data_IF_185992574523
#
_entry.id   IF_185992574523
#
_cell.length_a   1.000
_cell.length_b   1.000
_cell.length_c   1.000
_cell.angle_alpha   90.00
_cell.angle_beta   90.00
_cell.angle_gamma   90.00
#
_symmetry.space_group_name_H-M   'P 1'
#
loop_
_entity.id
_entity.type
_entity.pdbx_description
1 polymer ?
#
# COMPACT_ATOMS: atom_id res chain seq x y z
N UNK A 1 -3.08 16.90 -9.97
CA UNK A 1 -2.65 17.82 -9.83
C UNK A 1 -1.29 18.23 -10.69
N UNK A 2 -1.42 19.78 -11.77
CA UNK A 2 -1.25 19.56 -13.10
C UNK A 2 0.14 20.42 -12.98
N UNK A 3 1.27 20.20 -13.78
CA UNK A 3 2.16 20.80 -13.39
C UNK A 3 2.49 22.37 -13.33
N UNK A 4 1.73 23.07 -13.46
CA UNK A 4 1.63 24.19 -12.83
C UNK A 4 1.46 24.38 -11.23
N UNK A 5 0.68 23.47 -10.80
CA UNK A 5 0.20 23.63 -9.44
C UNK A 5 1.13 23.21 -8.73
N UNK A 6 1.75 21.88 -8.84
CA UNK A 6 3.00 21.52 -8.59
C UNK A 6 4.56 22.66 -8.44
N UNK A 7 4.69 23.10 -9.75
CA UNK A 7 5.92 23.93 -9.07
C UNK A 7 5.71 25.46 -8.59
N UNK A 8 4.36 25.47 -8.41
CA UNK A 8 3.96 26.55 -7.56
C UNK A 8 4.35 26.39 -6.17
N UNK A 9 3.63 25.32 -5.47
CA UNK A 9 3.87 24.46 -4.54
C UNK A 9 5.45 24.55 -4.11
N UNK A 10 5.88 23.76 -5.06
CA UNK A 10 7.74 23.62 -4.96
C UNK A 10 8.36 24.61 -4.69
N UNK A 11 8.09 25.94 -5.23
CA UNK A 11 8.48 27.07 -5.08
C UNK A 11 8.11 27.70 -3.79
N UNK A 12 7.19 27.54 -3.26
CA UNK A 12 6.63 28.01 -2.17
C UNK A 12 7.64 26.90 -1.48
N UNK A 13 7.64 25.97 -1.20
CA UNK A 13 8.49 25.08 -0.22
C UNK A 13 10.12 25.76 -0.30
N UNK A 14 10.69 25.60 -1.34
CA UNK A 14 12.09 25.76 -1.31
C UNK A 14 11.77 27.22 -0.99
N UNK A 15 11.23 28.35 -1.11
CA UNK A 15 11.57 29.94 -0.30
C UNK A 15 11.29 29.85 0.89
N UNK A 16 10.20 29.16 1.30
CA UNK A 16 10.09 29.17 2.79
C UNK A 16 10.91 28.90 3.80
N UNK A 17 11.41 27.57 3.40
CA UNK A 17 13.07 26.89 3.89
C UNK A 17 14.44 27.99 4.24
N UNK A 18 14.37 28.18 2.74
CA UNK A 18 15.55 28.71 2.32
C UNK A 18 15.38 30.41 3.26
N UNK A 19 14.13 30.65 2.81
CA UNK A 19 14.20 32.21 4.05
C UNK A 19 14.22 32.17 4.91
N UNK A 20 13.96 30.99 5.88
CA UNK A 20 13.82 30.73 7.24
C UNK A 20 15.36 30.25 7.88
N UNK A 21 16.12 29.67 6.78
CA UNK A 21 17.40 29.21 7.21
C UNK A 21 18.51 30.49 6.89
N UNK A 22 17.92 31.84 5.89
CA UNK A 22 19.04 32.81 6.01
C UNK A 22 18.67 33.68 7.08
N UNK A 23 17.34 33.73 7.69
CA UNK A 23 17.02 34.68 8.66
C UNK A 23 17.86 34.17 10.07
N UNK A 24 17.60 32.58 10.23
CA UNK A 24 18.32 31.96 11.29
C UNK A 24 19.52 31.74 10.82
N UNK A 25 20.32 32.36 10.13
CA UNK A 25 21.92 32.44 9.81
C UNK A 25 21.78 33.73 10.40
N UNK A 26 21.54 34.47 10.09
CA UNK A 26 21.48 36.09 10.65
C UNK A 26 21.43 36.19 11.95
N UNK A 27 20.36 35.40 12.35
CA UNK A 27 20.11 35.60 14.15
C UNK A 27 21.17 34.96 14.47
N UNK A 28 22.25 33.58 14.10
CA UNK A 28 23.58 33.26 14.67
C UNK A 28 24.32 33.83 14.55
N UNK A 29 24.56 34.79 13.30
CA UNK A 29 25.54 35.75 13.20
C UNK A 29 25.47 36.78 14.40
N UNK A 30 24.73 37.31 13.98
CA UNK A 30 24.04 38.33 15.03
C UNK A 30 24.42 38.08 16.66
N UNK A 31 23.65 37.24 17.16
CA UNK A 31 24.18 36.72 18.69
C UNK A 31 25.79 36.59 18.81
N UNK A 32 26.60 35.63 17.93
CA UNK A 32 27.65 35.08 18.27
C UNK A 32 28.50 36.70 17.94
N UNK A 33 28.46 37.33 17.20
CA UNK A 33 29.46 38.98 16.94
C UNK A 33 28.64 39.98 18.16
N UNK A 34 27.78 40.00 18.02
CA UNK A 34 26.87 41.44 18.90
C UNK A 34 27.65 42.57 18.23
N UNK A 35 27.08 42.65 17.01
CA UNK A 35 27.06 43.98 16.52
C UNK A 35 26.34 45.14 16.63
N UNK A 36 27.07 46.73 16.68
CA UNK A 36 26.87 48.15 17.20
C UNK A 36 25.28 47.98 16.13
N UNK A 37 24.64 48.87 16.19
CA UNK A 37 23.55 49.30 15.61
C UNK A 37 23.79 49.57 14.05
N UNK A 38 24.39 50.22 13.95
CA UNK A 38 25.45 50.72 12.63
C UNK A 38 25.62 49.27 11.84
N UNK A 39 26.72 48.35 12.16
CA UNK A 39 27.52 47.09 11.30
C UNK A 39 25.77 46.60 11.32
N UNK A 40 24.99 46.59 12.28
CA UNK A 40 24.10 45.43 12.06
C UNK A 40 23.18 46.09 10.68
N UNK A 41 23.15 46.84 10.86
CA UNK A 41 22.03 47.83 8.99
C UNK A 41 22.86 47.77 7.79
N UNK A 42 24.64 47.76 8.02
CA UNK A 42 25.55 47.78 6.99
C UNK A 42 24.99 45.82 6.92
N UNK A 43 25.63 45.05 7.50
CA UNK A 43 25.18 43.65 7.35
C UNK A 43 23.94 43.50 7.20
N UNK A 44 22.86 44.13 7.58
CA UNK A 44 21.30 43.69 7.15
C UNK A 44 21.54 43.98 5.69
N UNK A 45 22.02 45.17 5.13
CA UNK A 45 22.09 45.76 3.69
C UNK A 45 22.90 44.87 2.47
N UNK A 46 24.31 44.74 2.98
CA UNK A 46 25.46 44.11 1.93
C UNK A 46 24.81 42.61 1.65
N UNK A 47 24.74 41.68 2.05
CA UNK A 47 23.86 40.77 1.41
C UNK A 47 22.42 40.24 1.11
N UNK A 48 21.63 41.58 0.89
CA UNK A 48 20.48 41.42 0.63
C UNK A 48 20.76 40.89 -1.61
N UNK A 49 21.25 41.32 -1.87
CA UNK A 49 21.53 40.79 -3.40
C UNK A 49 22.31 39.59 -3.87
N UNK A 50 23.15 39.42 -2.85
CA UNK A 50 23.68 37.82 -2.86
C UNK A 50 22.86 36.55 -2.32
N UNK A 51 22.33 37.08 -1.14
CA UNK A 51 20.75 36.13 -1.61
C UNK A 51 19.63 36.28 -2.50
N UNK A 52 19.28 37.04 -2.67
CA UNK A 52 18.62 37.42 -3.96
C UNK A 52 19.20 36.28 -5.27
N UNK A 53 20.61 36.58 -5.63
CA UNK A 53 21.30 35.71 -6.93
C UNK A 53 21.11 34.20 -6.39
N UNK A 54 22.17 34.08 -5.00
CA UNK A 54 21.79 32.66 -4.91
C UNK A 54 20.86 31.71 -4.72
N UNK A 55 19.53 32.62 -3.87
CA UNK A 55 18.33 31.98 -4.44
C UNK A 55 17.86 31.77 -5.96
N UNK A 56 18.01 32.46 -6.39
CA UNK A 56 17.61 32.42 -8.19
C UNK A 56 18.32 31.29 -8.47
N UNK A 57 19.63 31.15 -8.39
CA UNK A 57 20.41 30.11 -9.21
C UNK A 57 19.97 28.50 -8.59
N UNK A 58 19.48 28.81 -7.08
CA UNK A 58 18.96 27.50 -6.41
C UNK A 58 17.26 27.09 -6.91
N UNK A 59 16.66 28.06 -7.24
CA UNK A 59 15.12 27.83 -7.74
C UNK A 59 15.30 27.31 -9.26
N UNK A 60 16.78 28.13 -10.09
CA UNK A 60 16.74 27.79 -11.60
C UNK A 60 17.16 26.09 -11.72
N UNK A 61 18.32 25.71 -10.75
CA UNK A 61 18.52 24.30 -10.34
C UNK A 61 17.31 23.31 -10.22
N UNK A 62 16.79 23.58 -8.71
CA UNK A 62 15.66 22.96 -8.50
C UNK A 62 14.35 23.05 -9.87
N UNK A 63 13.81 24.03 -10.68
CA UNK A 63 13.25 23.88 -11.60
C UNK A 63 13.74 23.02 -12.49
N UNK A 64 14.91 22.78 -12.85
CA UNK A 64 15.64 22.04 -14.07
C UNK A 64 15.54 20.75 -13.49
N UNK A 65 15.30 19.72 -12.18
CA UNK A 65 15.16 18.79 -11.57
C UNK A 65 14.10 18.39 -11.47
N UNK A 66 12.67 19.64 -11.40
CA UNK A 66 11.47 19.22 -10.84
C UNK A 66 10.77 19.15 -12.65
N UNK A 67 11.38 19.37 -13.78
CA UNK A 67 10.81 19.29 -15.13
C UNK A 67 10.50 18.59 -15.33
N UNK A 68 11.34 16.85 -15.34
CA UNK A 68 10.59 16.01 -15.74
C UNK A 68 9.37 15.94 -15.05
N UNK A 69 9.35 15.79 -14.21
CA UNK A 69 7.47 15.66 -12.90
C UNK A 69 6.64 16.59 -13.39
N UNK A 70 7.35 17.55 -13.81
CA UNK A 70 6.19 18.71 -14.52
C UNK A 70 5.51 18.14 -15.80
N UNK A 71 6.67 17.93 -16.76
CA UNK A 71 5.47 17.01 -17.94
C UNK A 71 5.37 16.24 -17.96
N UNK A 72 5.14 15.46 -17.26
CA UNK A 72 4.67 14.05 -16.83
C UNK A 72 2.91 14.31 -16.10
N UNK A 73 3.26 15.34 -15.18
CA UNK A 73 1.72 16.13 -15.04
C UNK A 73 1.03 16.85 -15.80
N UNK A 74 1.64 17.28 -16.82
CA UNK A 74 0.74 18.37 -18.23
C UNK A 74 0.30 16.92 -19.00
N UNK A 75 0.50 15.66 -18.85
CA UNK A 75 0.23 14.59 -19.17
C UNK A 75 1.02 14.60 -21.02
N UNK A 76 1.97 15.55 -20.86
CA UNK A 76 3.38 15.26 -21.95
C UNK A 76 4.10 13.84 -22.37
N UNK A 77 4.17 12.95 -20.91
CA UNK A 77 4.73 11.98 -21.00
C UNK A 77 3.95 11.13 -21.12
N UNK A 78 3.39 10.05 -22.45
CA UNK A 78 2.85 8.98 -21.93
C UNK A 78 3.31 7.62 -22.13
N UNK A 79 4.50 7.44 -22.59
CA UNK A 79 5.56 6.22 -22.76
C UNK A 79 5.76 5.33 -21.45
N UNK A 80 5.59 4.31 -21.07
CA UNK A 80 6.06 3.64 -19.85
C UNK A 80 7.53 3.71 -19.38
N UNK A 81 8.13 3.68 -20.26
CA UNK A 81 9.74 3.53 -20.03
C UNK A 81 10.18 5.23 -19.45
N UNK A 82 9.24 5.94 -20.25
CA UNK A 82 9.74 7.88 -19.48
C UNK A 82 9.08 8.23 -18.33
N UNK A 83 8.10 7.09 -17.90
CA UNK A 83 7.13 7.17 -16.44
C UNK A 83 7.89 6.73 -15.63
N UNK A 84 8.49 5.69 -15.94
CA UNK A 84 9.47 4.95 -14.92
C UNK A 84 10.82 6.04 -13.94
N UNK A 85 11.40 6.63 -15.54
CA UNK A 85 12.94 7.70 -15.40
C UNK A 85 11.81 8.69 -14.14
N UNK A 86 10.31 9.00 -14.43
CA UNK A 86 9.60 10.29 -13.81
C UNK A 86 10.10 9.36 -12.43
N UNK A 87 9.37 8.30 -12.09
CA UNK A 87 9.25 7.55 -10.72
C UNK A 87 10.26 7.67 -10.05
N UNK A 88 11.75 6.95 -10.99
CA UNK A 88 13.18 7.04 -10.19
C UNK A 88 13.15 8.56 -10.19
N UNK A 89 13.22 9.35 -10.88
CA UNK A 89 13.55 10.43 -10.12
C UNK A 89 13.04 11.41 -9.04
N UNK A 90 11.73 11.04 -8.91
CA UNK A 90 10.87 11.49 -8.10
C UNK A 90 11.39 11.01 -6.23
N UNK A 91 11.26 10.04 -6.62
CA UNK A 91 11.15 9.40 -5.47
C UNK A 91 13.12 9.66 -4.92
N UNK A 92 13.87 10.02 -5.66
CA UNK A 92 15.15 10.41 -5.34
C UNK A 92 15.32 12.41 -5.15
N UNK A 93 14.52 12.57 -5.86
CA UNK A 93 14.12 14.34 -5.88
C UNK A 93 14.21 15.41 -4.24
N UNK A 94 13.41 14.42 -3.18
CA UNK A 94 13.77 15.19 -1.97
C UNK A 94 15.06 15.12 -1.64
N UNK A 95 15.90 13.81 -1.56
CA UNK A 95 17.72 13.65 -1.22
C UNK A 95 18.73 14.47 -1.81
N UNK A 96 18.21 14.76 -3.44
CA UNK A 96 18.59 15.80 -4.16
C UNK A 96 19.12 16.77 -4.04
N UNK A 97 17.46 17.54 -3.96
CA UNK A 97 17.18 19.02 -3.40
C UNK A 97 17.97 19.24 -2.29
N UNK A 98 17.45 18.43 -1.14
CA UNK A 98 18.05 18.64 0.63
C UNK A 98 19.40 18.78 0.28
N UNK A 99 20.33 17.55 -0.32
CA UNK A 99 21.81 17.97 0.03
C UNK A 99 22.49 19.25 -1.43
N UNK A 100 21.67 19.73 -2.30
CA UNK A 100 22.12 20.90 -2.92
C UNK A 100 21.45 21.83 -1.96
N UNK A 101 20.87 21.93 -1.66
CA UNK A 101 20.28 23.13 -0.66
C UNK A 101 21.41 22.79 0.52
N UNK A 102 22.00 21.98 0.87
CA UNK A 102 23.04 21.65 2.06
C UNK A 102 24.11 22.61 1.49
N UNK A 103 24.83 22.20 0.25
CA UNK A 103 25.64 22.69 -0.02
C UNK A 103 25.64 24.22 -0.08
N UNK A 104 24.58 24.92 -1.27
CA UNK A 104 24.38 26.42 -1.47
C UNK A 104 24.23 26.74 -0.15
N UNK A 105 23.90 26.57 1.03
CA UNK A 105 24.15 27.44 2.57
C UNK A 105 25.56 26.94 2.86
N UNK A 106 26.00 26.07 2.85
CA UNK A 106 27.29 26.52 3.20
C UNK A 106 28.56 27.08 2.47
N UNK A 107 28.27 26.88 1.16
CA UNK A 107 29.14 27.66 0.45
C UNK A 107 28.34 29.23 0.36
N UNK A 108 27.17 29.75 0.35
CA UNK A 108 26.99 30.97 0.47
C UNK A 108 26.58 31.68 1.46
N UNK A 109 26.22 30.95 2.36
CA UNK A 109 27.01 32.21 3.90
C UNK A 109 27.98 32.23 3.74
N UNK A 110 29.25 31.52 3.81
CA UNK A 110 30.19 31.87 3.18
C UNK A 110 31.09 33.03 2.48
N UNK A 111 30.71 32.63 1.47
CA UNK A 111 30.56 33.43 0.32
C UNK A 111 30.18 35.72 1.05
N UNK A 112 28.54 34.95 1.46
CA UNK A 112 28.17 36.72 2.34
C UNK A 112 28.95 37.02 3.26
N UNK A 113 29.43 36.38 4.30
CA UNK A 113 29.51 36.66 5.24
C UNK A 113 31.23 37.42 4.49
N UNK A 114 32.30 36.46 4.16
CA UNK A 114 33.16 37.03 3.68
C UNK A 114 32.97 38.72 2.79
N UNK A 115 32.24 38.85 1.96
CA UNK A 115 31.84 40.32 1.85
C UNK A 115 31.38 41.08 2.69
N UNK A 116 30.33 41.04 3.47
CA UNK A 116 30.28 41.97 4.41
C UNK A 116 31.29 42.03 5.92
N UNK A 117 32.19 41.35 5.72
CA UNK A 117 33.12 41.21 6.44
C UNK A 117 34.32 42.51 6.31
N UNK A 118 34.23 42.07 4.61
CA UNK A 118 35.19 43.26 3.56
C UNK A 118 34.72 44.77 3.80
N UNK A 119 33.36 44.63 3.76
CA UNK A 119 32.95 45.90 4.14
C UNK A 119 32.14 46.77 5.37
N UNK A 120 32.48 45.51 6.54
CA UNK A 120 32.79 46.39 8.07
C UNK A 120 34.04 46.38 8.46
N UNK A 121 35.25 45.89 7.86
CA UNK A 121 36.83 45.89 7.86
C UNK A 121 37.15 44.89 9.57
N UNK A 122 35.94 44.21 9.41
CA UNK A 122 36.13 42.89 10.61
C UNK A 122 37.63 41.89 10.27
N UNK A 123 38.37 41.52 11.12
CA UNK A 123 39.10 40.61 11.03
C UNK A 123 39.15 39.20 10.12
N UNK A 124 39.62 39.12 9.27
CA UNK A 124 39.41 37.56 8.26
C UNK A 124 39.36 36.13 9.14
N UNK A 125 39.48 36.12 10.38
CA UNK A 125 39.21 35.58 10.96
C UNK A 125 37.74 34.85 11.15
N UNK A 126 37.09 35.95 11.48
CA UNK A 126 35.64 36.12 11.62
C UNK A 126 34.72 35.08 10.24
N UNK A 127 35.05 35.19 9.63
CA UNK A 127 35.01 34.34 7.87
C UNK A 127 34.07 32.32 8.57
N UNK A 128 35.18 32.78 9.37
CA UNK A 128 35.21 30.58 9.70
C UNK A 128 33.42 30.58 10.52
N UNK A 129 33.14 31.95 11.15
CA UNK A 129 31.64 31.19 12.01
C UNK A 129 30.75 31.41 10.76
N UNK A 130 30.54 32.33 9.54
CA UNK A 130 30.16 32.27 8.51
C UNK A 130 29.12 30.30 7.79
N UNK A 131 31.21 30.07 7.76
CA UNK A 131 30.85 29.02 7.29
C UNK A 131 30.45 27.99 8.30
N UNK A 132 31.16 27.74 9.59
CA UNK A 132 30.11 27.39 10.47
C UNK A 132 28.17 27.15 10.46
N UNK A 133 28.09 28.53 10.56
CA UNK A 133 26.56 28.74 10.88
C UNK A 133 25.52 28.15 9.58
N UNK A 134 26.84 28.08 8.00
CA UNK A 134 26.06 27.74 6.82
C UNK A 134 26.24 26.01 7.00
N UNK A 135 26.96 25.60 7.53
CA UNK A 135 27.41 24.32 8.14
C UNK A 135 26.28 23.77 8.62
N UNK A 136 25.59 24.21 9.60
CA UNK A 136 24.85 24.04 10.63
C UNK A 136 23.54 24.22 9.91
N UNK A 137 23.27 25.47 9.37
CA UNK A 137 21.53 26.09 8.88
C UNK A 137 21.72 24.68 7.56
N UNK A 138 22.37 24.49 6.47
CA UNK A 138 22.44 23.73 5.82
C UNK A 138 22.33 22.10 5.71
N UNK A 139 22.94 21.68 7.36
CA UNK A 139 22.37 20.50 7.73
C UNK A 139 21.13 20.09 8.45
N UNK A 140 20.12 21.16 9.12
CA UNK A 140 19.32 20.87 9.39
C UNK A 140 18.24 21.69 8.57
N UNK A 141 18.11 21.98 7.29
CA UNK A 141 17.84 21.82 5.84
C UNK A 141 17.60 20.49 6.00
N UNK A 142 18.48 19.78 6.01
CA UNK A 142 18.38 17.99 5.10
C UNK A 142 16.97 17.58 5.13
N UNK A 143 16.58 17.07 6.60
CA UNK A 143 15.47 16.99 6.96
C UNK A 143 14.34 17.62 6.65
N UNK A 144 13.94 18.17 6.46
CA UNK A 144 12.98 19.62 6.52
C UNK A 144 12.86 19.83 4.71
N UNK A 145 13.74 19.65 4.09
CA UNK A 145 13.46 19.48 2.56
C UNK A 145 13.17 17.94 2.21
N UNK A 146 13.65 16.72 2.35
CA UNK A 146 13.09 15.89 2.45
C UNK A 146 11.89 15.19 2.73
N UNK A 147 11.13 15.75 4.02
CA UNK A 147 10.08 15.74 4.44
C UNK A 147 9.15 16.14 3.22
N UNK A 148 9.36 17.76 3.32
CA UNK A 148 8.49 18.74 2.46
C UNK A 148 8.18 18.19 0.83
N UNK A 149 9.47 17.99 0.12
CA UNK A 149 9.75 17.16 -0.81
C UNK A 149 9.13 16.32 -1.00
N UNK A 150 9.27 14.86 -0.37
CA UNK A 150 8.85 13.64 0.09
C UNK A 150 7.37 13.73 -0.03
N UNK A 151 6.20 15.02 0.81
CA UNK A 151 5.04 14.89 0.88
C UNK A 151 4.68 15.46 -0.04
N UNK A 152 4.98 16.71 -1.26
CA UNK A 152 4.84 17.28 -2.44
C UNK A 152 4.76 15.71 -3.45
N UNK A 153 5.49 15.06 -3.35
CA UNK A 153 5.85 13.44 -4.51
C UNK A 153 4.92 12.53 -4.41
N UNK A 154 4.40 12.82 -3.21
CA UNK A 154 3.68 11.78 -3.03
C UNK A 154 2.66 10.97 -3.62
N UNK A 155 1.72 11.97 -3.93
CA UNK A 155 0.68 12.72 -4.76
C UNK A 155 1.05 11.82 -6.28
N UNK A 156 2.39 12.48 -6.44
CA UNK A 156 2.35 12.03 -8.11
C UNK A 156 3.31 10.65 -8.25
N UNK A 157 3.82 10.61 -7.31
CA UNK A 157 4.28 8.49 -6.94
C UNK A 157 3.33 7.75 -7.09
N UNK A 158 2.06 8.08 -6.72
CA UNK A 158 0.96 7.21 -6.78
C UNK A 158 0.48 7.24 -8.07
N UNK A 159 0.55 8.25 -8.58
CA UNK A 159 -0.43 8.33 -10.11
C UNK A 159 1.27 7.62 -10.79
N UNK A 160 2.18 7.52 -11.21
CA UNK A 160 2.84 6.63 -11.61
C UNK A 160 3.35 4.77 -11.55
N UNK A 161 2.84 5.27 -10.30
CA UNK A 161 2.43 3.63 -9.91
C UNK A 161 1.07 2.32 -10.04
N UNK A 162 0.58 3.20 -10.46
CA UNK A 162 -0.78 3.02 -10.67
C UNK A 162 -1.48 1.50 -11.35
N UNK A 163 -0.75 0.87 -12.17
CA UNK A 163 -0.63 -0.04 -13.43
C UNK A 163 0.83 -1.05 -12.93
N UNK A 164 2.37 -0.62 -11.75
CA UNK A 164 2.67 -1.91 -11.59
C UNK A 164 2.90 -1.72 -10.28
N UNK A 165 2.03 -2.16 -9.26
CA UNK A 165 3.03 -2.10 -7.46
C UNK A 165 3.92 -2.52 -7.35
N UNK A 166 4.77 -3.87 -8.22
CA UNK A 166 6.00 -4.84 -7.35
C UNK A 166 6.98 -3.97 -8.82
N UNK A 167 7.05 -3.00 -9.49
CA UNK A 167 7.87 -2.26 -9.84
C UNK A 167 8.22 -1.02 -9.24
N UNK A 168 6.85 -0.55 -8.58
CA UNK A 168 7.33 1.07 -7.63
C UNK A 168 8.46 0.74 -6.80
N UNK A 169 8.31 -0.59 -6.32
CA UNK A 169 9.18 -1.10 -4.87
C UNK A 169 10.69 -0.82 -5.11
N UNK A 170 11.14 -1.10 -6.50
CA UNK A 170 12.33 -1.00 -7.02
C UNK A 170 12.68 0.20 -7.82
N UNK A 171 12.00 0.76 -7.92
CA UNK A 171 12.17 2.62 -8.32
C UNK A 171 13.31 3.22 -7.20
N UNK A 172 14.53 3.99 -7.71
CA UNK A 172 14.83 4.82 -7.42
C UNK A 172 16.29 3.98 -6.20
N UNK A 173 16.81 4.84 -5.79
CA UNK A 173 17.80 4.68 -5.20
C UNK A 173 17.48 3.70 -3.41
N UNK A 174 17.91 2.78 -2.69
CA UNK A 174 17.38 2.10 -1.70
C UNK A 174 18.45 2.39 -0.68
N UNK A 175 17.68 4.00 -0.07
CA UNK A 175 18.63 4.27 1.35
C UNK A 175 17.51 3.68 2.33
N UNK A 176 18.62 2.82 2.63
CA UNK A 176 17.45 2.27 4.49
C UNK A 176 17.05 3.15 5.60
N UNK A 177 15.85 2.68 6.15
CA UNK A 177 15.28 3.61 7.12
C UNK A 177 16.29 4.09 8.51
N UNK A 178 17.47 2.86 8.45
CA UNK A 178 18.34 2.72 9.27
C UNK A 178 19.41 3.88 8.95
N UNK A 179 19.75 3.86 7.76
CA UNK A 179 20.44 5.02 7.57
C UNK A 179 19.71 6.60 7.55
N UNK A 180 18.59 6.58 7.29
CA UNK A 180 17.98 7.70 6.86
C UNK A 180 17.94 8.39 8.30
N UNK A 181 17.84 7.70 9.28
CA UNK A 181 17.72 7.66 10.88
C UNK A 181 18.77 8.38 11.50
N UNK A 182 19.86 7.33 11.69
CA UNK A 182 21.25 7.86 12.07
C UNK A 182 21.73 8.92 11.17
N UNK A 183 21.64 9.19 9.62
CA UNK A 183 22.42 9.89 9.05
C UNK A 183 21.99 11.72 9.67
N UNK A 184 19.94 11.61 9.41
CA UNK A 184 19.70 12.95 9.96
C UNK A 184 19.62 13.09 11.81
N UNK A 185 19.61 12.29 12.54
CA UNK A 185 19.50 12.70 13.84
C UNK A 185 20.96 12.74 14.31
N UNK A 186 22.18 12.11 13.72
CA UNK A 186 23.93 12.36 14.14
C UNK A 186 24.10 14.18 13.15
N UNK A 187 23.19 14.31 12.14
CA UNK A 187 23.84 15.26 11.37
C UNK A 187 22.93 16.44 12.45
N UNK A 188 22.22 16.64 12.77
CA UNK A 188 20.94 17.76 13.67
C UNK A 188 22.24 17.86 14.76
N UNK A 189 22.15 16.65 15.78
CA UNK A 189 22.54 16.76 16.98
C UNK A 189 24.64 17.54 16.51
N UNK A 190 24.97 16.76 15.08
CA UNK A 190 26.48 17.43 15.41
C UNK A 190 26.35 18.89 14.72
N UNK A 191 25.79 19.34 14.00
CA UNK A 191 25.23 20.55 13.81
C UNK A 191 25.01 21.54 15.48
N UNK A 192 24.15 21.18 15.69
CA UNK A 192 24.08 21.66 16.87
C UNK A 192 25.46 21.89 18.24
N UNK A 193 25.61 20.38 18.56
CA UNK A 193 26.58 21.05 19.69
C UNK A 193 27.81 21.38 18.84
N UNK A 194 28.12 21.73 17.31
CA UNK A 194 29.07 21.99 16.94
C UNK A 194 28.72 23.75 17.22
N UNK A 195 28.37 23.68 16.56
CA UNK A 195 27.87 25.55 16.72
C UNK A 195 27.99 26.03 18.53
N UNK A 196 27.80 25.14 19.12
CA UNK A 196 27.82 25.62 20.53
C UNK A 196 29.35 25.52 21.20
N UNK A 197 29.52 24.28 20.60
CA UNK A 197 31.20 24.39 20.97
C UNK A 197 32.53 25.41 20.15
N UNK A 198 31.58 25.88 19.00
CA UNK A 198 32.50 27.09 18.03
C UNK A 198 32.50 28.30 18.97
N UNK A 199 31.11 28.80 19.50
CA UNK A 199 30.39 29.65 20.40
C UNK A 199 31.07 29.43 21.92
N UNK A 200 31.23 28.48 22.26
CA UNK A 200 31.85 28.42 23.52
C UNK A 200 33.39 28.56 23.50
N UNK A 201 34.03 28.06 22.34
CA UNK A 201 35.53 28.27 22.17
C UNK A 201 35.69 29.93 22.08
N UNK A 202 34.91 30.55 21.39
CA UNK A 202 34.93 31.57 20.93
C UNK A 202 34.73 32.63 22.00
N UNK A 203 34.17 32.48 23.05
CA UNK A 203 33.48 33.17 24.08
C UNK A 203 34.77 33.04 25.59
N UNK A 204 35.32 31.35 25.72
CA UNK A 204 36.33 31.51 26.62
C UNK A 204 37.64 31.88 26.06
N UNK A 205 37.29 32.04 24.89
CA UNK A 205 39.02 33.05 24.49
C UNK A 205 38.91 34.76 24.48
N UNK A 206 37.83 34.70 24.51
CA UNK A 206 37.65 36.15 24.37
C UNK A 206 37.89 36.68 26.01
N UNK A 207 37.21 36.08 26.99
CA UNK A 207 37.48 35.82 28.35
C UNK A 207 38.60 35.92 29.08
N UNK A 208 39.56 35.03 28.11
CA UNK A 208 40.95 34.85 28.39
C UNK A 208 41.84 36.19 27.99
N UNK A 209 41.54 36.39 26.79
CA UNK A 209 42.34 37.52 26.24
C UNK A 209 41.99 38.91 27.20
N UNK A 210 40.85 39.20 27.62
CA UNK A 210 40.26 40.04 28.62
C UNK A 210 41.25 40.08 29.89
N UNK A 211 41.38 38.52 30.90
CA UNK A 211 41.77 38.86 31.69
C UNK A 211 43.56 39.20 31.56
N UNK A 212 44.36 38.58 30.53
CA UNK A 212 45.34 38.93 30.01
C UNK A 212 45.76 40.54 30.29
N UNK A 213 44.69 41.09 28.84
CA UNK A 213 45.01 42.61 29.10
C UNK A 213 44.67 43.14 30.82
N UNK A 214 44.33 42.85 31.55
CA UNK A 214 43.99 43.61 32.93
C UNK A 214 44.96 43.21 33.39
N UNK A 215 46.05 41.35 33.79
CA UNK A 215 47.13 41.16 34.34
C UNK A 215 48.27 42.40 33.54
N UNK A 216 48.59 42.03 32.38
CA UNK A 216 49.66 42.83 31.96
C UNK A 216 49.45 44.18 32.27
N UNK A 217 48.30 45.04 32.26
CA UNK A 217 48.70 46.21 32.49
C UNK A 217 48.74 46.61 34.39
N UNK A 218 48.45 45.46 34.85
CA UNK A 218 48.23 45.57 36.31
C UNK A 218 49.78 45.27 36.31
N UNK A 219 50.79 44.08 35.65
CA UNK A 219 51.75 44.38 36.01
C UNK A 219 53.14 44.99 35.28
N UNK A 220 53.68 45.49 35.76
CA UNK A 220 54.82 46.54 35.02
C UNK A 220 55.87 45.50 34.80
N UNK A 221 55.69 44.98 33.44
CA UNK A 221 56.38 44.36 32.48
C UNK A 221 56.99 43.11 32.98
N UNK A 222 55.81 41.74 32.95
CA UNK A 222 56.44 40.80 33.28
C UNK A 222 56.20 39.54 31.83
N UNK A 223 57.34 39.92 31.44
CA UNK A 223 58.00 38.26 30.71
C UNK A 223 57.77 37.61 30.14
N UNK A 224 58.45 37.33 28.74
CA UNK A 224 58.17 36.52 27.71
C UNK A 224 57.95 34.47 27.89
N UNK A 225 58.37 34.30 28.75
CA UNK A 225 57.63 33.01 29.33
C UNK A 225 56.14 32.86 29.60
N UNK A 226 55.51 33.69 29.59
CA UNK A 226 53.69 34.07 29.73
C UNK A 226 53.37 33.89 28.48
N UNK A 227 54.05 34.28 27.31
CA UNK A 227 53.41 34.27 25.68
C UNK A 227 53.84 32.45 25.63
N UNK A 228 54.17 31.77 26.36
CA UNK A 228 54.99 30.10 25.42
C UNK A 228 53.93 29.65 26.28
N UNK A 229 53.82 29.89 27.74
CA UNK A 229 52.56 28.88 28.43
C UNK A 229 50.75 29.33 28.17
N UNK A 230 51.11 30.70 26.87
CA UNK A 230 49.39 30.93 26.75
C UNK A 230 49.47 30.26 25.43
N UNK A 231 50.49 30.15 24.44
CA UNK A 231 50.13 29.32 23.45
C UNK A 231 50.24 27.59 23.36
N UNK A 232 50.53 27.36 24.32
CA UNK A 232 50.27 25.76 25.33
C UNK A 232 48.24 25.75 25.48
N UNK A 233 47.98 26.33 26.27
CA UNK A 233 46.62 26.60 26.62
C UNK A 233 46.04 27.04 25.49
N UNK A 234 45.87 27.95 24.87
CA UNK A 234 45.00 27.86 23.50
C UNK A 234 44.93 26.99 22.76
N UNK A 235 45.87 26.15 22.56
CA UNK A 235 46.07 24.46 22.11
C UNK A 235 45.35 23.91 22.51
N UNK A 236 45.66 23.85 24.29
CA UNK A 236 44.53 22.98 24.90
C UNK A 236 42.68 23.21 24.72
N UNK A 237 42.22 24.47 24.84
CA UNK A 237 41.32 24.65 24.54
C UNK A 237 40.58 24.11 23.77
N UNK A 238 40.92 24.82 22.12
CA UNK A 238 40.43 24.27 20.49
C UNK A 238 40.23 22.91 20.87
N UNK A 239 41.28 22.31 21.16
CA UNK A 239 41.51 20.55 20.88
C UNK A 239 40.44 20.10 22.30
N UNK A 240 40.04 20.75 23.22
CA UNK A 240 39.05 20.49 24.54
C UNK A 240 37.70 20.22 23.48
N UNK A 241 36.86 21.57 22.99
CA UNK A 241 36.14 22.00 22.41
C UNK A 241 35.86 21.13 21.34
N UNK A 242 36.90 20.48 20.69
CA UNK A 242 37.21 19.60 19.40
C UNK A 242 36.55 18.13 19.65
N UNK A 243 37.31 17.23 20.76
CA UNK A 243 36.87 16.64 20.91
C UNK A 243 35.65 16.44 22.23
N UNK A 244 35.29 17.29 22.85
CA UNK A 244 33.66 17.49 23.00
C UNK A 244 32.26 17.60 21.97
N UNK A 245 33.12 17.95 20.91
CA UNK A 245 32.22 17.78 19.82
C UNK A 245 31.96 16.56 19.38
N UNK A 246 33.18 15.89 18.83
CA UNK A 246 33.45 14.62 18.64
C UNK A 246 32.98 13.63 19.13
N UNK A 247 33.31 13.87 20.82
CA UNK A 247 32.37 13.35 21.79
C UNK A 247 30.53 12.61 21.62
N UNK A 248 30.36 14.20 21.52
CA UNK A 248 28.39 14.42 21.06
C UNK A 248 28.21 13.84 19.82
N UNK A 249 29.01 13.41 18.65
CA UNK A 249 28.82 13.11 17.58
C UNK A 249 28.50 11.49 17.21
N UNK A 250 29.73 10.99 18.56
CA UNK A 250 29.79 9.28 18.57
C UNK A 250 28.76 9.46 19.35
N UNK A 251 28.39 9.92 20.37
CA UNK A 251 27.28 9.24 21.30
C UNK A 251 26.05 9.64 20.33
N UNK A 252 25.77 10.63 19.70
CA UNK A 252 24.58 10.68 19.39
C UNK A 252 24.61 10.06 18.09
N UNK A 253 25.29 9.08 16.98
CA UNK A 253 25.50 8.19 15.94
C UNK A 253 25.71 6.87 17.03
N UNK A 254 25.58 6.63 17.92
CA UNK A 254 25.64 5.39 18.88
C UNK A 254 24.23 5.14 19.09
N UNK A 255 23.20 6.48 19.62
CA UNK A 255 22.18 6.39 20.13
C UNK A 255 21.25 6.06 19.15
N UNK A 256 21.19 6.92 17.88
CA UNK A 256 20.37 6.94 16.41
C UNK A 256 20.38 5.48 15.99
N UNK A 257 21.46 5.04 16.07
CA UNK A 257 21.59 3.92 15.49
C UNK A 257 21.25 2.72 16.25
N UNK A 258 21.21 2.73 17.98
CA UNK A 258 20.02 1.69 18.94
C UNK A 258 18.62 1.92 18.35
N UNK A 259 18.00 3.48 18.49
CA UNK A 259 16.87 3.52 18.43
C UNK A 259 16.46 3.01 16.70
N UNK A 260 16.94 3.21 15.70
CA UNK A 260 16.89 2.85 15.03
C UNK A 260 16.81 1.32 14.92
N UNK A 261 18.01 0.71 14.96
CA UNK A 261 17.94 -0.83 15.28
C UNK A 261 16.21 -1.55 15.84
N UNK A 262 16.04 -0.76 17.40
CA UNK A 262 14.85 -1.23 17.92
C UNK A 262 13.34 -1.04 17.09
N UNK A 263 13.26 0.05 15.98
CA UNK A 263 12.24 0.53 15.06
C UNK A 263 12.44 -0.88 13.74
N UNK A 264 13.42 -0.75 13.75
CA UNK A 264 13.22 -1.54 12.17
C UNK A 264 13.71 -3.13 12.19
N UNK A 265 13.92 -3.56 13.31
CA UNK A 265 14.07 -5.23 14.22
C UNK A 265 12.82 -5.62 13.64
N UNK A 266 11.79 -4.84 14.70
CA UNK A 266 10.44 -5.46 14.42
C UNK A 266 9.72 -5.45 12.54
N UNK A 267 10.17 -4.20 12.08
CA UNK A 267 9.62 -4.40 10.88
C UNK A 267 9.96 -5.28 10.01
N UNK A 268 11.13 -5.30 10.06
CA UNK A 268 11.68 -6.91 8.95
C UNK A 268 10.89 -8.30 9.67
N UNK A 269 10.97 -8.28 10.95
CA UNK A 269 9.78 -9.60 11.67
C UNK A 269 8.59 -9.45 10.75
N UNK A 270 7.44 -8.31 10.82
CA UNK A 270 6.67 -8.51 10.48
C UNK A 270 6.07 -8.76 8.89
N UNK A 271 7.71 -7.76 8.26
CA UNK A 271 7.90 -8.40 6.65
C UNK A 271 7.99 -9.68 6.55
N UNK A 272 8.68 -10.46 7.32
CA UNK A 272 9.00 -11.48 7.14
C UNK A 272 7.73 -12.76 7.33
N UNK A 273 6.59 -12.19 8.19
CA UNK A 273 5.13 -12.92 8.69
C UNK A 273 4.56 -12.59 7.58
N UNK A 274 4.51 -11.55 6.71
CA UNK A 274 3.75 -11.12 5.67
C UNK A 274 4.25 -11.74 4.19
N UNK A 275 5.41 -12.48 4.21
CA UNK A 275 6.18 -13.28 3.42
C UNK A 275 5.57 -14.40 3.49
N UNK A 276 5.43 -14.95 5.08
CA UNK A 276 4.46 -16.07 4.80
C UNK A 276 3.85 -16.68 4.57
N UNK A 277 2.92 -15.66 5.07
CA UNK A 277 1.15 -15.48 4.81
C UNK A 277 1.15 -15.55 3.57
N UNK A 278 2.02 -14.72 2.43
CA UNK A 278 1.90 -14.83 1.06
C UNK A 278 2.62 -16.41 0.64
N UNK A 279 3.09 -17.28 1.61
CA UNK A 279 3.18 -18.36 1.51
C UNK A 279 2.49 -19.43 1.46
N UNK A 280 1.08 -19.04 2.24
CA UNK A 280 0.12 -20.43 2.53
C UNK A 280 0.65 -20.43 4.43
N UNK A 281 1.80 -20.33 4.80
CA UNK A 281 2.19 -20.30 6.34
C UNK A 281 1.67 -19.58 6.98
N UNK A 282 0.60 -19.83 7.85
CA UNK A 282 -0.34 -19.15 8.89
C UNK A 282 -0.17 -20.00 10.12
N UNK A 283 0.42 -20.74 10.36
CA UNK A 283 0.73 -21.29 11.72
C UNK A 283 1.39 -21.36 12.53
N UNK A 284 2.61 -19.90 11.69
CA UNK A 284 3.83 -19.17 12.63
C UNK A 284 3.26 -17.77 13.15
N UNK A 285 2.73 -17.29 14.16
CA UNK A 285 2.05 -16.24 14.65
C UNK A 285 3.19 -15.45 14.77
N UNK A 286 3.34 -13.79 14.36
CA UNK A 286 4.51 -13.00 15.57
C UNK A 286 4.33 -13.02 16.42
N UNK A 287 5.32 -13.26 16.96
CA UNK A 287 6.05 -12.90 18.62
C UNK A 287 6.35 -11.55 18.38
N UNK A 288 5.91 -11.14 18.97
CA UNK A 288 6.39 -9.49 19.47
C UNK A 288 5.97 -9.11 20.41
N UNK A 289 6.85 -8.62 21.59
CA UNK A 289 6.62 -7.91 22.84
C UNK A 289 7.00 -6.25 22.71
N UNK A 290 5.97 -5.72 21.93
CA UNK A 290 6.23 -4.33 22.34
C UNK A 290 4.56 -3.82 22.44
N UNK A 291 4.72 -2.26 23.00
CA UNK A 291 3.30 -2.16 23.71
C UNK A 291 3.25 -0.61 22.60
N UNK A 292 3.56 -0.42 21.39
CA UNK A 292 3.72 0.21 20.93
C UNK A 292 2.67 0.18 18.67
N UNK A 293 2.37 0.80 18.40
CA UNK A 293 1.87 0.42 17.01
C UNK A 293 2.36 -0.42 16.67
N UNK A 294 3.84 -0.86 16.20
CA UNK A 294 4.45 -2.09 16.02
C UNK A 294 3.69 -3.24 16.55
N UNK A 295 3.73 -2.87 18.08
CA UNK A 295 2.52 -4.35 18.51
C UNK A 295 1.14 -4.28 18.34
N UNK A 296 0.56 -3.50 18.09
CA UNK A 296 -0.83 -3.40 18.00
C UNK A 296 -0.67 -3.84 16.34
N UNK A 297 0.07 -3.53 15.63
CA UNK A 297 0.03 -4.34 13.86
C UNK A 297 0.61 -5.71 13.92
N UNK A 298 1.23 -5.57 14.99
CA UNK A 298 1.63 -7.61 14.87
C UNK A 298 0.21 -8.49 15.75
N UNK A 299 -0.49 -8.11 16.20
CA UNK A 299 -1.38 -8.57 16.85
C UNK A 299 -2.96 -8.44 15.82
N UNK A 300 -2.84 -7.22 14.58
CA UNK A 300 -3.72 -7.57 13.75
C UNK A 300 -3.37 -8.59 12.69
N UNK A 301 -2.13 -8.26 12.51
CA UNK A 301 -1.29 -9.51 11.40
C UNK A 301 -1.74 -10.75 11.91
N UNK A 302 -1.63 -11.32 13.37
CA UNK A 302 -2.09 -12.51 14.18
C UNK A 302 -3.28 -12.55 13.69
N UNK A 303 -4.52 -11.92 14.29
CA UNK A 303 -5.94 -12.07 13.87
C UNK A 303 -6.60 -12.11 12.11
N UNK A 304 -5.38 -11.57 11.39
CA UNK A 304 -5.68 -11.91 9.71
C UNK A 304 -5.63 -13.14 9.39
N UNK A 305 -4.30 -13.81 10.20
CA UNK A 305 -3.96 -14.90 9.31
C UNK A 305 -5.17 -16.05 10.40
N UNK A 306 -5.30 -16.12 11.53
CA UNK A 306 -6.45 -16.20 12.63
C UNK A 306 -7.34 -16.68 11.56
N UNK A 307 -8.29 -15.56 11.17
CA UNK A 307 -9.57 -15.28 10.30
C UNK A 307 -8.79 -16.00 9.06
N UNK A 308 -8.10 -15.80 8.46
CA UNK A 308 -7.99 -17.03 7.06
C UNK A 308 -8.17 -18.20 7.54
N UNK A 309 -7.38 -18.83 8.54
CA UNK A 309 -7.08 -20.42 8.52
C UNK A 309 -8.43 -20.69 8.96
N UNK A 310 -9.03 -19.82 9.48
CA UNK A 310 -10.72 -20.25 10.00
C UNK A 310 -11.36 -20.57 8.74
N UNK A 311 -11.84 -19.75 7.76
CA UNK A 311 -12.50 -19.20 6.37
C UNK A 311 -11.85 -20.79 5.38
N UNK A 312 -10.33 -20.77 5.89
CA UNK A 312 -10.07 -22.60 5.18
C UNK A 312 -10.48 -23.52 5.85
N UNK A 313 -10.46 -23.61 7.40
CA UNK A 313 -11.02 -25.06 7.42
C UNK A 313 -13.00 -25.14 6.72
N UNK A 314 -13.54 -23.68 7.50
CA UNK A 314 -14.75 -23.88 6.69
C UNK A 314 -14.85 -24.37 5.49
N UNK A 315 -13.95 -23.68 4.21
CA UNK A 315 -13.89 -24.14 3.07
C UNK A 315 -13.93 -25.54 3.02
N UNK A 316 -12.94 -26.35 3.87
CA UNK A 316 -12.75 -27.71 3.41
C UNK A 316 -13.80 -28.49 4.25
N UNK A 317 -14.54 -28.03 4.95
CA UNK A 317 -15.87 -28.56 5.41
C UNK A 317 -17.15 -28.56 4.48
N UNK A 318 -17.16 -27.55 3.89
CA UNK A 318 -18.33 -27.23 2.60
C UNK A 318 -18.05 -27.97 1.23
N UNK A 319 -16.51 -28.22 1.44
CA UNK A 319 -15.82 -29.00 0.21
C UNK A 319 -16.49 -30.36 0.79
N UNK A 320 -15.79 -31.38 1.65
CA UNK A 320 -16.37 -32.53 2.20
C UNK A 320 -17.60 -32.76 2.23
N UNK A 321 -18.99 -31.69 2.45
CA UNK A 321 -20.04 -31.62 2.47
C UNK A 321 -20.53 -31.87 0.79
N UNK A 322 -20.30 -31.07 0.13
CA UNK A 322 -20.39 -31.06 -1.31
C UNK A 322 -20.02 -32.19 -2.43
N UNK A 323 -19.01 -33.09 -1.74
CA UNK A 323 -18.37 -34.16 -2.33
C UNK A 323 -19.08 -35.10 -1.89
N UNK A 324 -19.94 -35.39 -0.50
CA UNK A 324 -20.55 -36.27 -0.07
C UNK A 324 -22.10 -36.44 -0.89
N UNK A 325 -22.20 -35.07 -1.09
CA UNK A 325 -23.22 -34.68 -1.77
C UNK A 325 -23.51 -35.67 -3.17
N UNK A 326 -22.31 -34.92 -4.18
CA UNK A 326 -22.54 -35.52 -5.20
C UNK A 326 -22.05 -37.26 -5.22
N UNK A 327 -21.77 -38.33 -3.96
CA UNK A 327 -21.73 -39.42 -4.09
C UNK A 327 -23.02 -39.88 -3.85
N UNK A 328 -24.22 -39.24 -3.27
CA UNK A 328 -25.72 -39.77 -3.24
C UNK A 328 -25.98 -39.15 -4.34
N UNK A 329 -26.33 -38.27 -5.04
CA UNK A 329 -26.21 -37.71 -6.89
C UNK A 329 -25.99 -39.58 -7.16
N UNK A 330 -25.17 -39.65 -7.44
CA UNK A 330 -24.16 -41.01 -8.26
C UNK A 330 -25.26 -42.21 -7.49
N UNK A 331 -25.40 -42.47 -6.58
CA UNK A 331 -26.11 -43.77 -5.91
C UNK A 331 -27.61 -43.27 -6.87
N UNK A 332 -28.16 -42.19 -6.70
CA UNK A 332 -29.59 -42.07 -6.72
C UNK A 332 -29.70 -42.14 -8.93
N UNK A 333 -28.53 -41.75 -9.44
CA UNK A 333 -28.71 -41.66 -10.72
C UNK A 333 -28.26 -43.28 -11.02
N UNK A 334 -27.58 -43.88 -10.38
CA UNK A 334 -27.63 -45.64 -10.90
C UNK A 334 -29.10 -46.27 -10.41
N UNK A 335 -29.89 -45.98 -9.41
CA UNK A 335 -31.24 -46.55 -9.27
C UNK A 335 -32.08 -46.23 -9.80
N UNK A 336 -32.48 -44.63 -10.47
CA UNK A 336 -33.26 -44.61 -11.54
C UNK A 336 -32.43 -45.26 -12.56
N UNK A 337 -31.44 -45.51 -13.07
CA UNK A 337 -31.14 -46.36 -14.05
C UNK A 337 -31.64 -47.53 -14.07
N UNK A 338 -31.59 -48.23 -12.62
CA UNK A 338 -32.01 -50.09 -12.67
C UNK A 338 -33.81 -49.59 -12.74
N UNK A 339 -34.62 -48.70 -12.03
CA UNK A 339 -36.03 -48.69 -12.47
C UNK A 339 -35.71 -48.32 -13.75
N UNK A 340 -35.58 -47.50 -14.06
CA UNK A 340 -36.24 -47.25 -15.63
C UNK A 340 -35.68 -48.46 -16.76
N UNK A 341 -34.88 -49.61 -16.41
CA UNK A 341 -34.64 -50.49 -17.11
C UNK A 341 -35.84 -51.32 -16.65
N UNK A 342 -36.40 -51.77 -15.56
CA UNK A 342 -37.03 -52.11 -14.92
C UNK A 342 -38.10 -52.28 -15.33
N UNK A 343 -38.74 -50.51 -15.50
CA UNK A 343 -39.88 -50.43 -16.04
C UNK A 343 -40.10 -50.19 -17.50
N UNK A 344 -39.18 -50.44 -18.56
CA UNK A 344 -39.14 -50.77 -19.73
C UNK A 344 -39.70 -52.56 -20.22
N UNK A 345 -38.66 -52.66 -19.34
CA UNK A 345 -39.60 -54.40 -19.56
C UNK A 345 -40.88 -54.36 -19.10
N UNK A 346 -41.31 -53.90 -18.07
CA UNK A 346 -42.36 -53.97 -17.19
C UNK A 346 -44.21 -53.58 -18.76
N UNK A 347 -43.21 -52.33 -19.25
CA UNK A 347 -44.28 -51.82 -20.26
C UNK A 347 -44.14 -52.86 -21.61
N UNK A 348 -42.67 -53.55 -21.96
CA UNK A 348 -42.92 -54.07 -23.15
C UNK A 348 -43.84 -55.24 -22.57
N UNK A 349 -44.10 -56.53 -21.40
CA UNK A 349 -44.85 -56.87 -21.16
C UNK A 349 -46.45 -56.66 -21.14
N UNK A 350 -46.56 -55.87 -20.88
CA UNK A 350 -47.92 -54.92 -20.41
C UNK A 350 -48.10 -54.68 -22.14
N UNK A 351 -47.48 -54.45 -22.92
CA UNK A 351 -47.68 -54.45 -24.34
C UNK A 351 -48.23 -55.33 -24.98
N UNK A 352 -47.77 -57.02 -24.84
CA UNK A 352 -47.93 -58.01 -24.80
C UNK A 352 -49.46 -58.43 -24.35
N UNK A 353 -49.68 -58.02 -23.20
CA UNK A 353 -50.83 -58.17 -22.16
C UNK A 353 -52.53 -57.61 -22.95
N UNK A 354 -51.72 -56.00 -24.05
CA UNK A 354 -52.77 -55.74 -24.23
C UNK A 354 -52.62 -55.90 -25.61
N UNK A 355 -51.99 -56.66 -26.23
CA UNK A 355 -52.28 -57.59 -27.54
C UNK A 355 -53.09 -58.93 -27.37
N UNK A 356 -52.55 -59.43 -26.49
CA UNK A 356 -53.43 -60.76 -25.91
C UNK A 356 -54.90 -60.33 -25.85
N UNK A 357 -55.05 -59.06 -24.99
CA UNK A 357 -56.20 -58.88 -24.82
C UNK A 357 -57.28 -58.15 -25.81
N UNK A 358 -56.27 -57.58 -26.70
CA UNK A 358 -57.09 -57.33 -28.08
C UNK A 358 -57.61 -58.31 -29.24
N UNK A 359 -56.55 -59.65 -28.66
CA UNK A 359 -56.69 -60.62 -29.45
C UNK A 359 -58.24 -61.97 -28.93
N UNK A 360 -58.44 -61.37 -27.66
CA UNK A 360 -59.18 -62.13 -27.14
C UNK A 360 -60.86 -61.39 -27.20
N UNK A 361 -60.74 -60.01 -27.03
CA UNK A 361 -61.65 -59.20 -27.80
C UNK A 361 -62.05 -59.28 -29.01
N UNK A 362 -61.25 -59.54 -29.86
CA UNK A 362 -61.59 -60.11 -31.01
C UNK A 362 -62.27 -61.10 -31.30
N UNK A 363 -61.57 -62.32 -30.78
CA UNK A 363 -62.30 -63.52 -30.73
C UNK A 363 -63.82 -63.30 -29.86
N UNK A 364 -63.92 -62.66 -28.66
CA UNK A 364 -65.60 -62.23 -28.17
C UNK A 364 -66.51 -61.37 -29.14
N UNK A 365 -65.99 -60.71 -30.29
CA UNK A 365 -66.81 -60.10 -31.76
C UNK A 365 -67.32 -61.41 -32.18
N UNK A 366 -66.26 -62.13 -32.62
CA UNK A 366 -66.44 -63.54 -33.43
C UNK A 366 -67.84 -64.42 -32.52
N UNK A 367 -67.27 -64.71 -30.96
CA UNK A 367 -68.52 -65.26 -30.60
C UNK A 367 -70.07 -64.63 -30.12
N UNK A 368 -69.68 -63.37 -30.04
CA UNK A 368 -70.83 -62.66 -30.28
C UNK A 368 -71.78 -62.70 -31.67
N UNK A 369 -71.27 -62.38 -32.52
CA UNK A 369 -71.28 -62.77 -33.88
C UNK A 369 -72.01 -64.32 -34.21
N UNK A 370 -71.36 -65.34 -33.67
CA UNK A 370 -72.23 -66.51 -33.75
C UNK A 370 -73.34 -67.00 -32.73
N UNK A 371 -73.29 -66.06 -31.70
CA UNK A 371 -74.17 -66.58 -30.93
C UNK A 371 -75.95 -65.25 -31.40
N UNK A 372 -75.47 -64.30 -32.10
CA UNK A 372 -76.39 -63.80 -32.63
C UNK A 372 -77.20 -64.79 -33.72
N UNK A 373 -76.12 -65.44 -35.12
CA UNK A 373 -76.86 -66.13 -35.75
C UNK A 373 -77.53 -66.98 -35.34
N UNK A 374 -77.06 -67.58 -34.73
CA UNK A 374 -77.43 -68.82 -33.43
C UNK A 374 -79.22 -68.36 -33.15
N UNK A 375 -79.50 -67.02 -32.60
CA UNK A 375 -80.74 -66.83 -32.07
C UNK A 375 -81.27 -66.61 -33.54
N UNK A 376 -81.07 -65.69 -33.82
CA UNK A 376 -81.97 -65.61 -35.13
C UNK A 376 -82.01 -67.31 -36.05
N UNK A 377 -81.53 -68.05 -35.86
CA UNK A 377 -81.93 -69.26 -36.21
C UNK A 377 -83.21 -69.99 -35.37
N UNK A 378 -83.02 -70.10 -33.80
CA UNK A 378 -83.81 -70.31 -33.09
C UNK A 378 -84.93 -69.67 -33.08
N UNK A 379 -85.09 -68.02 -33.87
CA UNK A 379 -86.52 -67.17 -33.84
C UNK A 379 -86.87 -67.85 -35.23
N UNK A 380 -86.43 -68.19 -36.19
CA UNK A 380 -87.17 -68.93 -37.57
C UNK A 380 -87.82 -69.96 -37.02
N UNK A 381 -87.05 -70.84 -35.95
CA UNK A 381 -87.54 -72.48 -35.59
C UNK A 381 -88.44 -71.97 -35.15
N UNK A 382 -88.44 -71.14 -34.30
CA UNK A 382 -89.79 -70.54 -33.32
C UNK A 382 -91.27 -70.15 -34.08
N UNK A 383 -90.73 -69.66 -35.07
CA UNK A 383 -91.52 -69.27 -35.82
C UNK A 383 -92.41 -70.34 -37.15
N UNK A 384 -91.69 -71.07 -37.01
CA UNK A 384 -91.83 -72.50 -38.37
C UNK A 384 -92.93 -73.32 -37.28
N UNK A 385 -92.79 -73.26 -35.71
CA UNK A 385 -93.33 -74.04 -35.06
C UNK A 385 -94.54 -73.54 -34.38
N UNK A 386 -94.72 -72.27 -34.44
CA UNK A 386 -95.26 -71.35 -34.43
C UNK A 386 -96.98 -71.52 -35.28
N UNK A 387 -96.09 -71.92 -36.62
CA UNK A 387 -96.99 -71.84 -37.94
C UNK A 387 -97.42 -73.06 -38.22
N UNK A 388 -96.58 -74.12 -37.68
CA UNK A 388 -97.08 -75.47 -37.48
C UNK A 388 -98.24 -75.67 -36.74
N UNK A 389 -97.87 -74.91 -35.25
CA UNK A 389 -99.41 -75.54 -34.53
C UNK A 389 -100.57 -74.52 -34.76
N UNK A 390 -100.10 -73.77 -35.72
CA UNK A 390 -101.40 -72.89 -35.98
C UNK A 390 -101.99 -73.76 -36.97
N UNK A 391 -101.27 -74.07 -37.58
CA UNK A 391 -102.11 -75.00 -38.94
C UNK A 391 -102.04 -76.32 -38.55
N UNK A 392 -102.11 -76.99 -37.27
CA UNK A 392 -102.49 -78.02 -35.99
C UNK A 392 -103.78 -77.62 -35.94
N UNK A 393 -103.85 -76.54 -35.26
CA UNK A 393 -105.07 -75.62 -34.74
C UNK A 393 -106.42 -75.53 -35.62
N UNK A 394 -106.25 -75.42 -36.87
CA UNK A 394 -106.96 -75.17 -38.19
C UNK A 394 -107.36 -76.55 -38.43
N UNK A 395 -106.71 -77.34 -38.25
CA UNK A 395 -107.18 -79.25 -38.62
C UNK A 395 -108.05 -79.73 -37.65
N UNK A 396 -107.34 -78.97 -35.86
CA UNK A 396 -108.39 -79.82 -35.19
C UNK A 396 -108.89 -78.97 -34.94
N UNK A 397 -109.68 -77.75 -35.65
CA UNK A 397 -110.73 -76.84 -34.99
C UNK A 397 -111.81 -77.63 -36.55
N UNK A 398 -111.11 -78.01 -37.84
CA UNK A 398 -111.82 -78.79 -38.75
C UNK A 398 -112.39 -80.09 -38.13
N UNK A 399 -111.60 -81.01 -37.73
CA UNK A 399 -112.15 -81.75 -37.00
C UNK A 399 -113.24 -81.93 -36.48
N UNK A 400 -113.15 -80.92 -35.73
CA UNK A 400 -114.33 -80.44 -34.66
C UNK A 400 -115.23 -80.06 -35.03
N UNK A 401 -115.46 -79.21 -36.44
CA UNK A 401 -116.74 -79.07 -37.19
C UNK A 401 -117.38 -80.62 -37.65
N UNK A 402 -116.32 -80.95 -38.76
CA UNK A 402 -116.45 -82.61 -38.86
C UNK A 402 -117.32 -83.72 -38.28
N UNK A 403 -116.30 -83.29 -36.49
CA UNK A 403 -117.34 -84.33 -35.75
C UNK A 403 -118.78 -84.10 -35.01
N UNK A 404 -118.95 -82.46 -35.53
CA UNK A 404 -120.59 -81.57 -35.25
C UNK A 404 -121.50 -82.06 -36.68
N UNK A 405 -120.79 -82.23 -37.96
CA UNK A 405 -121.46 -82.95 -38.58
C UNK A 405 -122.06 -84.24 -38.89
N UNK A 406 -121.23 -85.01 -37.55
CA UNK A 406 -121.34 -86.78 -37.65
C UNK A 406 -122.61 -86.60 -36.77
N UNK A 407 -122.79 -85.27 -36.00
CA UNK A 407 -123.61 -85.87 -34.84
C UNK A 407 -125.03 -84.31 -35.17
N UNK A 408 -125.64 -84.60 -36.42
CA UNK A 408 -126.61 -84.31 -37.01
C UNK A 408 -127.26 -85.02 -37.64
#
# INVERSE_FOLDING_TARGET
MNGRGFLLRLILIVLAITNTEAVMTFALFYFVMSPSAAEFLIMLRTPIVDVAVINAIFLAVVFGLARPVMLFLDGRVTEIAAIRRVRDRGINLPYIIAFLSAAFFIFGTTAITWRSLKALGWPAETVTYGLLSGVICGMLAVPLYVYSINWLMTPVLRQTTAGEREAAFSAGRRVSIRLKLVATVTLIVGAATGYTAVVGYSQTRRVIDNYQAVIVASSHGAQPAAAKSLALRERGLAVFYLLLWLAAVVVSGFVAFAAAQEMTSPLQALRGAADRVRAGIYSEPVRMLSNDELGELAIALNRMMDTITSQMQSLREVMAELKAGIERIDDSVRTIHEVSSEQASGATQQASVVQESSAVAQEIVVTARQISDKAKSVDRDAESTVGACRQGESLLARAEVSFKQISE
#
